data_IF_366474443831
#
_entry.id   IF_366474443831
#
_cell.length_a   1.000
_cell.length_b   1.000
_cell.length_c   1.000
_cell.angle_alpha   90.00
_cell.angle_beta   90.00
_cell.angle_gamma   90.00
#
_symmetry.space_group_name_H-M   'P 1'
#
loop_
_entity.id
_entity.type
_entity.pdbx_description
1 polymer ?
#
# COMPACT_ATOMS: atom_id res chain seq x y z
N UNK A 1 -16.34 -38.10 -7.73
CA UNK A 1 -16.95 -36.84 -8.38
C UNK A 1 -17.97 -36.96 -8.02
N UNK A 2 -18.83 -36.22 -7.95
CA UNK A 2 -20.33 -36.34 -7.55
C UNK A 2 -20.83 -35.86 -9.27
N UNK A 3 -21.57 -36.98 -9.61
CA UNK A 3 -22.21 -37.39 -10.61
C UNK A 3 -23.43 -36.11 -11.41
N UNK A 4 -23.39 -34.73 -10.84
CA UNK A 4 -24.10 -33.68 -11.01
C UNK A 4 -22.61 -32.92 -11.63
N UNK A 5 -21.49 -32.98 -10.96
CA UNK A 5 -20.26 -31.87 -11.64
C UNK A 5 -20.32 -32.86 -12.90
N UNK A 6 -20.19 -33.74 -12.93
CA UNK A 6 -19.91 -34.26 -14.42
C UNK A 6 -20.84 -34.03 -16.11
N UNK A 7 -21.93 -33.89 -15.11
CA UNK A 7 -23.38 -33.60 -16.45
C UNK A 7 -23.09 -32.19 -16.95
N UNK A 8 -22.59 -31.41 -15.74
CA UNK A 8 -22.57 -29.32 -15.99
C UNK A 8 -21.51 -29.43 -16.96
N UNK A 9 -20.65 -30.31 -16.37
CA UNK A 9 -18.71 -29.44 -17.86
C UNK A 9 -18.80 -30.33 -18.46
N UNK A 10 -19.38 -32.27 -19.04
CA UNK A 10 -19.10 -33.21 -19.58
C UNK A 10 -20.52 -33.58 -20.29
N UNK A 11 -20.81 -32.72 -21.93
CA UNK A 11 -21.68 -33.22 -22.37
C UNK A 11 -21.78 -33.98 -23.52
N UNK A 12 -22.44 -34.62 -24.05
CA UNK A 12 -22.42 -35.44 -25.31
C UNK A 12 -21.98 -34.29 -26.96
N UNK A 13 -21.91 -33.11 -26.62
CA UNK A 13 -21.37 -32.17 -27.44
C UNK A 13 -20.19 -31.70 -27.67
N UNK A 14 -19.55 -31.50 -25.97
CA UNK A 14 -18.22 -31.30 -25.94
C UNK A 14 -17.17 -31.91 -25.34
N UNK A 15 -17.50 -33.15 -25.01
CA UNK A 15 -16.79 -34.57 -24.51
C UNK A 15 -15.18 -34.53 -25.24
N UNK A 16 -15.01 -33.73 -26.52
CA UNK A 16 -14.30 -34.18 -27.30
C UNK A 16 -13.37 -32.97 -27.69
N UNK A 17 -13.83 -31.64 -26.59
CA UNK A 17 -13.31 -30.71 -26.78
C UNK A 17 -12.50 -30.33 -24.96
N UNK A 18 -11.45 -30.49 -25.21
CA UNK A 18 -10.54 -30.59 -24.09
C UNK A 18 -10.47 -29.08 -23.78
N UNK A 19 -10.09 -27.86 -24.98
CA UNK A 19 -10.40 -26.72 -24.17
C UNK A 19 -11.41 -25.93 -24.02
N UNK A 20 -12.59 -26.53 -24.23
CA UNK A 20 -14.50 -26.29 -24.25
C UNK A 20 -14.35 -26.78 -22.59
N UNK A 21 -14.40 -27.88 -22.61
CA UNK A 21 -14.15 -28.58 -21.40
C UNK A 21 -13.37 -28.08 -20.05
N UNK A 22 -12.02 -27.36 -20.18
CA UNK A 22 -11.26 -26.99 -19.29
C UNK A 22 -11.84 -25.53 -19.14
N UNK A 23 -12.33 -24.68 -20.22
CA UNK A 23 -12.93 -23.54 -19.61
C UNK A 23 -14.72 -23.69 -19.18
N UNK A 24 -15.25 -24.81 -19.52
CA UNK A 24 -16.43 -25.00 -18.48
C UNK A 24 -16.15 -25.25 -17.16
N UNK A 25 -15.17 -26.17 -16.96
CA UNK A 25 -14.35 -26.31 -15.86
C UNK A 25 -14.25 -25.29 -14.76
N UNK A 26 -13.45 -24.47 -15.52
CA UNK A 26 -13.20 -23.06 -14.87
C UNK A 26 -14.01 -22.39 -14.57
N UNK A 27 -15.13 -21.90 -15.28
CA UNK A 27 -16.32 -21.47 -15.16
C UNK A 27 -17.32 -21.88 -13.75
N UNK A 28 -17.33 -23.16 -14.07
CA UNK A 28 -18.22 -24.05 -13.18
C UNK A 28 -17.60 -23.91 -11.49
N UNK A 29 -15.92 -24.50 -11.25
CA UNK A 29 -15.92 -23.84 -10.34
C UNK A 29 -15.32 -22.82 -10.06
N UNK A 30 -15.35 -21.59 -10.57
CA UNK A 30 -14.93 -20.23 -10.46
C UNK A 30 -16.59 -19.56 -10.34
N UNK A 31 -17.04 -19.64 -11.12
CA UNK A 31 -18.46 -19.07 -11.00
C UNK A 31 -19.55 -18.79 -9.92
N UNK A 32 -20.26 -19.89 -9.06
CA UNK A 32 -21.07 -20.26 -8.39
C UNK A 32 -21.57 -21.43 -7.09
N UNK A 33 -20.05 -21.33 -6.49
CA UNK A 33 -20.80 -22.09 -5.42
C UNK A 33 -20.61 -21.23 -4.34
N UNK A 34 -21.63 -21.07 -3.77
CA UNK A 34 -21.73 -19.53 -2.62
C UNK A 34 -20.69 -19.83 -1.55
N UNK A 35 -20.73 -21.09 -1.39
CA UNK A 35 -19.62 -21.42 -0.52
C UNK A 35 -18.35 -21.02 -0.62
N UNK A 36 -17.82 -20.98 -2.26
CA UNK A 36 -16.32 -21.06 -2.10
C UNK A 36 -16.29 -19.14 -2.47
N UNK A 37 -16.95 -18.44 -3.11
CA UNK A 37 -17.36 -17.04 -2.79
C UNK A 37 -17.57 -16.47 -1.30
N UNK A 38 -17.93 -17.15 -0.49
CA UNK A 38 -18.02 -16.87 0.67
C UNK A 38 -16.94 -17.05 1.58
N UNK A 39 -16.07 -18.43 1.47
CA UNK A 39 -15.00 -18.59 1.47
C UNK A 39 -13.58 -17.42 1.82
N UNK A 40 -13.88 -16.85 -0.12
CA UNK A 40 -12.89 -15.62 -0.78
C UNK A 40 -12.90 -14.60 -0.33
N UNK A 41 -14.38 -13.86 0.22
CA UNK A 41 -15.11 -12.67 0.62
C UNK A 41 -14.21 -12.96 2.16
N UNK A 42 -14.31 -13.90 2.66
CA UNK A 42 -14.06 -14.11 4.41
C UNK A 42 -13.01 -13.86 4.27
N UNK A 43 -11.68 -14.31 2.92
CA UNK A 43 -10.35 -14.34 3.55
C UNK A 43 -10.10 -12.93 3.52
N UNK A 44 -10.22 -12.13 2.24
CA UNK A 44 -10.39 -10.24 2.31
C UNK A 44 -11.39 -9.79 3.62
N UNK A 45 -12.23 -10.29 3.94
CA UNK A 45 -12.86 -9.23 5.34
C UNK A 45 -11.94 -9.75 6.44
N UNK A 46 -11.17 -11.05 6.92
CA UNK A 46 -10.58 -11.48 8.13
C UNK A 46 -9.25 -10.58 8.00
N UNK A 47 -8.63 -10.22 6.62
CA UNK A 47 -7.23 -9.53 6.84
C UNK A 47 -7.46 -8.73 7.72
N UNK A 48 -5.73 -8.81 8.92
CA UNK A 48 -6.00 -7.99 9.72
C UNK A 48 -4.29 -7.42 9.36
N UNK A 49 -5.01 -5.64 9.75
CA UNK A 49 -3.69 -5.11 9.55
C UNK A 49 -2.56 -5.18 10.59
N UNK A 50 -1.31 -4.70 10.62
CA UNK A 50 -0.21 -5.43 11.36
C UNK A 50 0.59 -4.07 10.92
N UNK A 51 0.97 -2.82 12.08
CA UNK A 51 1.70 -2.23 11.88
C UNK A 51 3.28 -2.37 12.05
N UNK A 52 3.32 -3.15 12.26
CA UNK A 52 5.29 -3.75 11.77
C UNK A 52 5.20 -4.73 10.11
N UNK A 53 4.39 -5.10 9.81
CA UNK A 53 4.08 -5.78 8.67
C UNK A 53 3.26 -4.68 7.59
N UNK A 54 3.35 -3.72 7.63
CA UNK A 54 2.64 -2.36 6.18
C UNK A 54 2.64 -2.97 5.27
N UNK A 55 3.93 -2.84 4.80
CA UNK A 55 4.30 -3.25 3.26
C UNK A 55 2.89 -5.30 2.66
N UNK A 56 3.01 -5.74 4.01
CA UNK A 56 2.98 -7.36 3.72
C UNK A 56 1.80 -7.34 3.78
N UNK A 57 0.80 -6.35 4.23
CA UNK A 57 -0.78 -5.69 4.67
C UNK A 57 -1.23 -5.45 3.11
N UNK A 58 -0.47 -4.70 2.64
CA UNK A 58 -0.76 -4.21 1.17
C UNK A 58 -0.67 -5.51 0.33
N UNK A 59 0.59 -6.33 0.02
CA UNK A 59 0.70 -7.50 -0.84
C UNK A 59 -1.07 -8.27 -0.69
N UNK A 60 -1.06 -8.80 0.87
CA UNK A 60 -1.87 -9.55 1.16
C UNK A 60 -3.44 -8.83 0.73
N UNK A 61 -3.82 -7.73 0.64
CA UNK A 61 -4.68 -6.88 0.32
C UNK A 61 -4.92 -6.87 -1.43
N UNK A 62 -4.05 -6.31 -2.06
CA UNK A 62 -4.05 -6.57 -3.13
C UNK A 62 -4.42 -8.20 -3.75
N UNK A 63 -3.59 -9.12 -3.63
CA UNK A 63 -3.64 -10.35 -3.89
C UNK A 63 -5.28 -10.68 -3.72
N UNK A 64 -5.72 -10.40 -2.25
CA UNK A 64 -7.15 -11.20 -1.50
C UNK A 64 -8.23 -10.32 -2.67
N UNK A 65 -8.09 -8.59 -3.26
CA UNK A 65 -8.86 -8.06 -4.27
C UNK A 65 -8.79 -8.96 -5.59
N UNK A 66 -7.83 -9.24 -6.12
CA UNK A 66 -7.70 -10.54 -7.50
C UNK A 66 -8.21 -11.70 -7.46
N UNK A 67 -8.24 -12.18 -5.99
CA UNK A 67 -9.08 -13.44 -5.61
C UNK A 67 -10.82 -13.39 -5.77
N UNK A 68 -11.01 -12.03 -5.63
CA UNK A 68 -12.78 -11.55 -5.81
C UNK A 68 -13.10 -11.54 -6.83
N UNK A 69 -12.55 -11.23 -7.81
CA UNK A 69 -12.55 -11.22 -9.20
C UNK A 69 -12.37 -12.69 -9.92
N UNK A 70 -11.37 -13.28 -9.83
CA UNK A 70 -11.51 -14.89 -9.53
C UNK A 70 -12.88 -15.13 -9.55
N UNK A 71 -13.34 -15.09 -8.15
CA UNK A 71 -14.47 -15.79 -8.36
C UNK A 71 -15.52 -15.05 -8.65
N UNK A 72 -15.44 -14.25 -9.36
CA UNK A 72 -16.67 -13.50 -9.63
C UNK A 72 -17.31 -12.27 -8.42
N UNK A 73 -17.07 -11.90 -7.65
CA UNK A 73 -16.77 -11.01 -7.01
C UNK A 73 -16.94 -9.53 -7.20
N UNK A 74 -17.52 -9.30 -8.18
CA UNK A 74 -17.15 -7.56 -8.44
C UNK A 74 -17.95 -6.67 -7.59
N UNK A 75 -17.49 -5.72 -7.27
CA UNK A 75 -18.04 -4.71 -6.00
C UNK A 75 -17.39 -3.74 -6.87
N UNK A 76 -17.90 -2.61 -6.19
CA UNK A 76 -17.70 -1.19 -6.47
C UNK A 76 -16.26 -0.57 -5.48
N UNK A 77 -15.11 -0.19 -6.30
CA UNK A 77 -14.01 0.26 -5.41
C UNK A 77 -14.25 0.72 -4.65
N UNK A 78 -15.41 1.73 -4.41
CA UNK A 78 -15.39 2.61 -2.97
C UNK A 78 -16.04 1.90 -2.05
N UNK A 79 -16.37 1.08 -2.10
CA UNK A 79 -16.73 -0.33 -1.33
C UNK A 79 -15.21 -1.20 -0.59
N UNK A 80 -15.15 -1.54 -1.32
CA UNK A 80 -13.50 -2.34 -0.99
C UNK A 80 -13.04 -1.68 -0.67
N UNK A 81 -12.77 0.16 -0.61
CA UNK A 81 -11.93 0.84 -0.38
C UNK A 81 -12.89 0.98 1.43
N UNK A 82 -13.49 0.85 1.38
CA UNK A 82 -14.15 1.53 2.99
C UNK A 82 -13.41 0.57 4.17
N UNK A 83 -14.00 -1.16 3.41
CA UNK A 83 -13.50 -2.24 3.79
C UNK A 83 -12.54 -2.41 4.49
N UNK A 84 -11.24 -1.70 3.55
CA UNK A 84 -10.20 -2.04 3.80
C UNK A 84 -9.37 -0.62 5.12
N UNK A 85 -10.10 0.46 4.78
CA UNK A 85 -10.19 1.57 5.69
C UNK A 85 -10.39 1.30 7.15
N UNK A 86 -11.68 0.07 7.18
CA UNK A 86 -12.17 -0.13 8.45
C UNK A 86 -11.23 -1.10 9.24
N UNK A 87 -10.33 -2.08 8.13
CA UNK A 87 -9.52 -2.56 9.23
C UNK A 87 -8.32 -2.16 9.76
N UNK A 88 -8.25 -1.15 9.77
CA UNK A 88 -7.25 -0.07 10.19
C UNK A 88 -7.16 0.50 11.50
N UNK A 89 -6.56 0.50 12.01
CA UNK A 89 -6.18 0.70 13.72
C UNK A 89 -7.09 1.80 14.34
N UNK A 90 -7.69 2.27 15.27
CA UNK A 90 -8.39 3.74 15.36
C UNK A 90 -7.43 4.65 16.52
N UNK A 91 -6.17 4.52 15.87
CA UNK A 91 -5.06 5.33 16.66
C UNK A 91 -5.47 6.67 15.81
N UNK A 92 -4.48 8.16 16.23
CA UNK A 92 -4.57 9.27 16.04
C UNK A 92 -4.28 9.28 14.27
N UNK A 93 -3.20 8.32 13.95
CA UNK A 93 -2.36 8.17 12.82
C UNK A 93 -3.02 7.64 11.47
N UNK A 94 -3.70 7.10 11.74
CA UNK A 94 -4.62 5.65 11.39
C UNK A 94 -5.92 6.40 10.79
N UNK A 95 -6.66 7.22 12.04
CA UNK A 95 -7.58 8.49 11.46
C UNK A 95 -7.28 9.37 10.85
N UNK A 96 -5.98 10.15 11.05
CA UNK A 96 -5.80 11.14 9.74
C UNK A 96 -5.42 10.87 8.73
N UNK A 97 -4.91 9.56 8.26
CA UNK A 97 -4.83 9.07 6.96
C UNK A 97 -6.13 8.40 6.30
N UNK A 98 -7.28 7.71 7.05
CA UNK A 98 -8.55 7.41 6.67
C UNK A 98 -9.14 9.16 6.55
N UNK A 99 -9.13 9.76 7.02
CA UNK A 99 -9.62 11.12 6.87
C UNK A 99 -9.00 11.72 5.91
N UNK A 100 -7.79 11.82 5.90
CA UNK A 100 -7.16 12.49 4.28
C UNK A 100 -7.70 11.46 2.80
N UNK A 101 -7.60 10.54 3.18
CA UNK A 101 -8.65 9.85 2.03
C UNK A 101 -9.89 9.87 1.90
N UNK A 102 -10.66 9.85 2.36
CA UNK A 102 -12.10 10.24 2.68
C UNK A 102 -12.68 11.39 2.04
N UNK A 103 -11.72 12.42 2.65
CA UNK A 103 -11.78 14.05 2.23
C UNK A 103 -11.08 14.38 1.16
N UNK A 104 -10.01 13.80 0.37
CA UNK A 104 -9.26 14.03 -0.59
C UNK A 104 -9.64 14.63 -1.80
N UNK A 105 -11.39 14.69 -1.86
CA UNK A 105 -11.80 15.38 -3.31
C UNK A 105 -11.63 13.76 -4.94
N UNK A 106 -10.65 12.87 -4.26
CA UNK A 106 -10.20 12.06 -5.17
C UNK A 106 -11.63 10.75 -5.22
N UNK A 107 -11.61 10.09 -6.25
CA UNK A 107 -12.64 9.02 -6.25
C UNK A 107 -11.52 7.93 -4.96
N UNK A 108 -12.36 7.29 -4.13
CA UNK A 108 -12.28 6.89 -2.85
C UNK A 108 -12.02 5.43 -3.54
N UNK A 109 -10.41 4.54 -3.89
CA UNK A 109 -10.38 3.32 -4.41
C UNK A 109 -9.25 2.37 -3.93
N UNK A 110 -9.24 1.05 -3.93
CA UNK A 110 -8.85 0.71 -3.10
C UNK A 110 -6.92 0.65 -3.02
N UNK A 111 -6.89 1.37 -4.51
CA UNK A 111 -5.25 2.13 -4.76
C UNK A 111 -4.96 2.91 -4.00
N UNK A 112 -5.98 4.14 -3.75
CA UNK A 112 -5.63 5.21 -3.32
C UNK A 112 -5.23 5.23 -1.55
N UNK A 113 -6.05 4.53 -1.39
CA UNK A 113 -5.46 3.18 0.46
C UNK A 113 -4.46 2.79 0.65
N UNK A 114 -4.27 1.82 -0.40
CA UNK A 114 -2.94 1.14 -0.25
C UNK A 114 -1.52 2.21 -0.38
N UNK A 115 -2.13 2.82 -1.79
CA UNK A 115 -0.91 4.22 -1.74
C UNK A 115 -0.66 4.94 -0.41
N UNK A 116 -1.88 5.23 0.49
CA UNK A 116 -1.16 6.15 1.63
C UNK A 116 -0.89 5.52 2.56
N UNK A 117 -0.71 4.28 2.87
CA UNK A 117 0.03 3.18 3.24
C UNK A 117 1.58 3.13 2.90
N UNK A 118 1.37 3.21 2.16
CA UNK A 118 2.55 2.71 1.29
C UNK A 118 3.47 4.08 1.27
N UNK A 119 2.83 5.35 1.26
CA UNK A 119 3.94 6.51 2.07
C UNK A 119 3.81 6.71 3.31
N UNK A 120 2.84 5.96 4.47
CA UNK A 120 3.39 5.80 5.95
C UNK A 120 4.40 4.93 5.96
N UNK A 121 3.94 3.77 5.39
CA UNK A 121 5.61 2.77 5.28
C UNK A 121 6.50 3.42 4.76
N UNK A 122 7.40 4.36 3.95
CA UNK A 122 8.31 4.95 3.75
C UNK A 122 8.68 5.85 4.68
N UNK A 123 7.94 6.75 5.33
CA UNK A 123 7.72 7.28 6.09
C UNK A 123 8.64 6.73 7.44
N UNK A 124 7.85 5.98 8.37
CA UNK A 124 8.36 4.85 9.19
C UNK A 124 9.57 4.49 8.81
N UNK A 125 10.20 3.96 7.70
CA UNK A 125 11.67 3.65 7.00
C UNK A 125 12.42 4.49 7.27
N UNK A 126 12.37 6.35 7.37
CA UNK A 126 12.93 7.36 6.78
C UNK A 126 13.22 7.59 8.28
N UNK A 127 11.74 7.68 8.98
CA UNK A 127 12.20 7.72 10.83
C UNK A 127 12.92 7.24 11.51
N UNK A 128 13.05 5.95 11.05
CA UNK A 128 13.94 4.82 11.62
C UNK A 128 15.40 5.05 11.33
N UNK A 129 15.65 5.59 9.87
CA UNK A 129 16.72 5.72 9.42
C UNK A 129 17.61 6.91 10.14
N UNK A 130 16.81 8.11 10.76
CA UNK A 130 16.94 9.43 11.51
C UNK A 130 17.53 8.92 12.72
N UNK A 131 16.63 8.12 12.97
CA UNK A 131 16.90 8.35 14.70
C UNK A 131 18.55 7.03 14.70
N UNK A 132 18.91 6.72 13.82
CA UNK A 132 19.97 5.34 13.51
C UNK A 132 20.75 6.92 13.59
N UNK A 133 21.03 7.59 12.97
CA UNK A 133 21.93 8.79 12.69
C UNK A 133 21.99 9.99 13.77
N UNK A 134 21.09 9.70 14.80
CA UNK A 134 21.20 10.38 15.98
C UNK A 134 22.57 9.60 16.66
N UNK A 135 22.79 8.72 16.94
CA UNK A 135 23.72 8.05 17.84
C UNK A 135 25.79 8.34 16.81
N UNK A 136 25.15 8.94 15.49
CA UNK A 136 26.23 9.45 14.82
C UNK A 136 26.29 10.55 14.25
N UNK A 137 25.60 11.89 14.69
CA UNK A 137 25.56 13.22 13.92
C UNK A 137 26.70 13.89 15.08
N UNK A 138 28.05 13.37 14.33
CA UNK A 138 29.01 14.62 14.59
C UNK A 138 28.03 15.66 14.11
N UNK A 139 27.82 16.56 14.90
CA UNK A 139 27.30 18.08 14.87
C UNK A 139 28.20 18.54 13.80
N UNK A 140 28.13 19.23 12.89
CA UNK A 140 28.45 19.77 11.85
C UNK A 140 28.56 21.22 12.27
N UNK A 141 29.39 21.89 13.11
CA UNK A 141 29.05 23.52 13.54
C UNK A 141 30.17 23.45 12.26
N UNK A 142 29.96 24.66 11.72
CA UNK A 142 29.75 24.91 10.67
C UNK A 142 31.26 26.09 11.31
N UNK A 143 32.67 25.67 11.35
CA UNK A 143 33.94 26.12 12.04
C UNK A 143 33.94 27.46 11.28
N UNK A 144 33.18 28.89 11.95
CA UNK A 144 33.11 29.97 11.13
C UNK A 144 34.87 30.00 12.06
N UNK A 145 36.26 30.16 11.32
CA UNK A 145 37.25 30.71 11.75
C UNK A 145 37.11 32.33 12.37
N UNK A 146 36.95 32.84 13.55
CA UNK A 146 36.37 34.11 13.89
C UNK A 146 37.37 35.17 13.69
N UNK A 147 38.98 34.40 13.08
CA UNK A 147 40.02 35.07 13.05
C UNK A 147 39.92 35.96 11.42
N UNK A 148 39.00 35.16 10.33
CA UNK A 148 38.91 35.69 9.39
C UNK A 148 37.33 36.56 8.97
N UNK A 149 36.90 36.73 9.88
CA UNK A 149 35.59 37.85 9.62
C UNK A 149 36.29 39.44 9.93
N UNK A 150 35.74 40.03 8.54
CA UNK A 150 35.92 41.50 8.67
C UNK A 150 34.86 41.58 9.87
N UNK A 151 35.28 43.99 10.38
CA UNK A 151 34.53 43.77 11.23
C UNK A 151 34.33 45.23 10.67
N UNK A 152 33.30 46.26 11.14
CA UNK A 152 31.81 46.95 10.31
C UNK A 152 33.35 48.12 10.16
N UNK A 153 33.05 48.14 8.39
CA UNK A 153 34.06 49.30 8.23
C UNK A 153 35.63 48.88 8.00
N UNK A 154 35.97 47.60 8.58
CA UNK A 154 37.38 47.36 8.07
C UNK A 154 37.73 46.04 7.53
N UNK A 155 37.95 45.24 6.33
CA UNK A 155 38.21 44.51 5.78
C UNK A 155 39.62 43.62 6.44
N UNK A 156 39.40 42.24 6.77
CA UNK A 156 40.41 42.04 6.99
C UNK A 156 41.11 41.02 6.02
N UNK A 157 42.30 41.04 5.94
CA UNK A 157 43.86 40.56 5.01
C UNK A 157 43.73 39.43 4.88
N UNK A 158 43.06 38.93 5.88
CA UNK A 158 43.11 37.31 6.37
C UNK A 158 41.80 36.50 5.99
N UNK A 159 40.98 37.38 5.63
CA UNK A 159 39.74 37.05 4.68
C UNK A 159 39.65 36.01 3.37
N UNK A 160 38.72 35.42 3.08
CA UNK A 160 39.03 34.47 1.65
C UNK A 160 38.31 35.13 0.89
N UNK A 161 37.74 36.87 0.88
CA UNK A 161 36.83 37.45 -0.07
C UNK A 161 37.71 38.75 -0.08
N UNK A 162 37.14 39.45 -1.48
CA UNK A 162 37.54 40.75 -1.79
C UNK A 162 37.08 41.66 -0.90
N UNK A 163 37.48 43.15 -0.71
CA UNK A 163 36.91 43.81 0.04
C UNK A 163 35.51 44.44 -0.12
N UNK A 164 35.22 44.73 -1.49
CA UNK A 164 33.90 44.83 -2.30
C UNK A 164 32.84 43.84 -1.50
N UNK A 165 32.77 42.72 -1.07
CA UNK A 165 32.19 41.53 0.05
C UNK A 165 32.03 41.74 1.25
N UNK A 166 32.56 42.40 1.75
CA UNK A 166 32.22 42.74 3.43
C UNK A 166 31.34 43.10 3.86
#
# INVERSE_FOLDING_TARGET
MDATVHANVITHTNKNDVLLIWKLINEYFASQNAANRARVWNNFSYLVFDNSEVLGFITKTKAAIEQLHEVGINRDPDILAYEIIKKLPKTPEFTGISTAITHSGSAITPELVLDHLRLYANQLAIDASAQSSTLGQKQVSLFTDASKKCKYKAHNTLANHPESRC
#
